data_IF_052732150357
#
_entry.id   IF_052732150357
#
_cell.length_a   1.000
_cell.length_b   1.000
_cell.length_c   1.000
_cell.angle_alpha   90.00
_cell.angle_beta   90.00
_cell.angle_gamma   90.00
#
_symmetry.space_group_name_H-M   'P 1'
#
loop_
_entity.id
_entity.type
_entity.pdbx_description
1 polymer ?
#
# COMPACT_ATOMS: atom_id res chain seq x y z
N UNK A 1 -19.76 -19.91 3.36
CA UNK A 1 -19.28 -20.28 4.39
C UNK A 1 -17.75 -19.82 4.13
N UNK A 2 -17.57 -18.43 5.06
CA UNK A 2 -16.09 -17.76 5.17
C UNK A 2 -15.14 -18.77 4.42
N UNK A 3 -14.29 -18.76 3.48
CA UNK A 3 -13.53 -18.61 3.05
C UNK A 3 -12.71 -18.02 3.79
N UNK A 4 -11.91 -18.36 4.52
CA UNK A 4 -10.83 -17.41 5.68
C UNK A 4 -9.28 -17.80 4.68
N UNK A 5 -8.86 -16.95 3.50
CA UNK A 5 -7.51 -17.29 3.53
C UNK A 5 -6.73 -17.00 4.18
N UNK A 6 -5.42 -18.24 4.34
CA UNK A 6 -4.66 -18.24 5.23
C UNK A 6 -3.30 -18.18 4.15
N UNK A 7 -2.99 -16.35 5.17
CA UNK A 7 -1.55 -15.69 4.57
C UNK A 7 -0.43 -16.98 4.41
N UNK A 8 -0.01 -17.69 5.30
CA UNK A 8 0.50 -18.84 6.08
C UNK A 8 0.77 -19.85 4.49
N UNK A 9 -0.66 -20.14 3.96
CA UNK A 9 -0.47 -21.12 2.68
C UNK A 9 0.44 -20.43 1.65
N UNK A 10 -0.08 -18.95 1.32
CA UNK A 10 0.31 -18.05 0.07
C UNK A 10 1.97 -18.15 0.70
N UNK A 11 2.71 -18.15 1.82
CA UNK A 11 3.77 -17.95 1.70
C UNK A 11 4.66 -19.08 1.22
N UNK A 12 3.96 -20.38 0.77
CA UNK A 12 4.71 -21.23 0.49
C UNK A 12 4.63 -21.79 -1.21
N UNK A 13 4.21 -20.29 -1.58
CA UNK A 13 3.95 -20.95 -3.00
C UNK A 13 4.87 -19.60 -3.78
N UNK A 14 5.19 -20.27 -4.71
CA UNK A 14 6.41 -19.70 -5.93
C UNK A 14 5.79 -18.76 -6.91
N UNK A 15 6.47 -17.78 -6.88
CA UNK A 15 6.46 -16.47 -7.81
C UNK A 15 5.62 -17.06 -8.87
N UNK A 16 5.69 -18.24 -9.89
CA UNK A 16 5.06 -18.80 -10.63
C UNK A 16 3.59 -18.98 -10.34
N UNK A 17 3.71 -18.83 -9.49
CA UNK A 17 1.90 -19.33 -8.99
C UNK A 17 1.28 -18.34 -8.64
N UNK A 18 1.59 -17.37 -9.54
CA UNK A 18 1.38 -15.71 -9.52
C UNK A 18 0.27 -15.52 -10.73
N UNK A 19 -0.06 -16.11 -11.54
CA UNK A 19 -0.46 -15.78 -13.02
C UNK A 19 -1.96 -14.95 -12.76
N UNK A 20 -2.56 -15.41 -11.67
CA UNK A 20 -3.83 -15.01 -11.53
C UNK A 20 -4.43 -13.55 -10.13
N UNK A 21 -5.06 -12.64 -10.47
CA UNK A 21 -5.07 -12.15 -8.74
C UNK A 21 -5.34 -13.08 -7.52
N UNK A 22 -4.00 -12.42 -6.48
CA UNK A 22 -4.23 -13.18 -5.36
C UNK A 22 -5.33 -12.88 -4.16
N UNK A 23 -6.51 -13.58 -4.08
CA UNK A 23 -6.92 -13.20 -2.69
C UNK A 23 -6.06 -13.10 -1.36
N UNK A 24 -5.97 -11.69 -0.60
CA UNK A 24 -5.10 -11.86 0.53
C UNK A 24 -6.57 -11.79 1.79
N UNK A 25 -7.35 -11.11 1.36
CA UNK A 25 -8.51 -11.79 2.63
C UNK A 25 -9.90 -11.87 1.48
N UNK A 26 -10.70 -12.50 2.14
CA UNK A 26 -11.89 -12.64 1.44
C UNK A 26 -13.47 -13.16 2.32
N UNK A 27 -14.28 -12.62 2.41
CA UNK A 27 -15.27 -12.64 2.98
C UNK A 27 -16.33 -12.66 1.85
N UNK A 28 -17.93 -13.19 2.52
CA UNK A 28 -19.47 -13.02 1.41
C UNK A 28 -19.53 -11.65 0.52
N UNK A 29 -18.67 -10.14 1.07
CA UNK A 29 -18.97 -8.92 0.83
C UNK A 29 -17.60 -8.11 0.51
N UNK A 30 -16.74 -8.50 1.09
CA UNK A 30 -15.70 -7.49 1.18
C UNK A 30 -14.19 -8.80 0.51
N UNK A 31 -13.63 -8.30 -0.28
CA UNK A 31 -12.18 -9.01 0.05
C UNK A 31 -10.99 -8.08 -0.45
N UNK A 32 -9.84 -8.49 -0.16
CA UNK A 32 -8.51 -7.40 -0.49
C UNK A 32 -7.60 -8.61 -1.12
N UNK A 33 -7.54 -8.41 -2.79
CA UNK A 33 -6.90 -8.65 -3.92
C UNK A 33 -4.87 -8.39 -3.76
N UNK A 34 -4.48 -8.58 -4.24
CA UNK A 34 -3.11 -8.43 -4.74
C UNK A 34 -3.06 -8.48 -6.24
N UNK A 35 -2.64 -7.65 -7.25
CA UNK A 35 -3.17 -8.01 -8.87
C UNK A 35 -1.87 -8.17 -9.15
N UNK A 36 -0.52 -8.76 -8.37
CA UNK A 36 0.67 -8.79 -8.71
C UNK A 36 1.38 -7.45 -9.43
N UNK A 37 2.78 -8.03 -10.21
CA UNK A 37 3.75 -7.21 -10.76
C UNK A 37 4.18 -8.00 -11.90
N UNK A 38 4.32 -7.35 -13.14
CA UNK A 38 4.71 -7.66 -14.22
C UNK A 38 6.72 -7.57 -14.45
N UNK A 39 6.95 -7.05 -12.99
CA UNK A 39 8.26 -6.73 -13.50
C UNK A 39 9.40 -7.81 -12.74
N UNK A 40 10.09 -8.01 -13.01
CA UNK A 40 11.05 -8.73 -12.96
C UNK A 40 12.74 -8.33 -12.68
N UNK A 41 12.13 -7.17 -11.30
CA UNK A 41 13.21 -6.71 -10.27
C UNK A 41 13.25 -6.89 -9.00
N UNK A 42 14.45 -6.28 -8.42
CA UNK A 42 14.53 -6.52 -7.29
C UNK A 42 13.49 -5.07 -6.05
N UNK A 43 13.06 -4.41 -7.29
CA UNK A 43 12.38 -3.13 -6.83
C UNK A 43 10.61 -3.24 -7.43
N UNK A 44 9.78 -3.65 -7.11
CA UNK A 44 8.43 -5.07 -7.82
C UNK A 44 7.64 -3.55 -6.48
N UNK A 45 6.76 -3.14 -7.18
CA UNK A 45 5.40 -2.11 -7.21
C UNK A 45 4.23 -3.36 -6.84
N UNK A 46 3.90 -3.17 -5.79
CA UNK A 46 2.42 -3.75 -4.96
C UNK A 46 1.11 -3.05 -5.80
N UNK A 47 0.36 -3.94 -6.45
CA UNK A 47 -0.62 -2.51 -6.59
C UNK A 47 -2.04 -4.25 -5.86
N UNK A 48 -2.76 -3.52 -5.23
CA UNK A 48 -3.98 -3.91 -4.48
C UNK A 48 -5.51 -3.48 -4.81
N UNK A 49 -6.32 -4.20 -5.06
CA UNK A 49 -7.91 -4.46 -5.05
C UNK A 49 -8.56 -4.52 -3.80
N UNK A 50 -9.16 -3.17 -3.28
CA UNK A 50 -10.01 -3.63 -2.47
C UNK A 50 -11.34 -3.91 -3.19
N UNK A 51 -12.53 -5.03 -2.71
CA UNK A 51 -14.16 -5.00 -3.52
C UNK A 51 -14.93 -4.99 -1.99
N UNK A 52 -15.90 -4.37 -2.07
CA UNK A 52 -16.92 -4.27 -1.46
C UNK A 52 -18.28 -4.22 -1.73
N UNK A 53 -18.93 -5.54 -2.30
CA UNK A 53 -20.05 -5.73 -2.85
C UNK A 53 -20.18 -5.46 -4.14
N UNK A 54 -20.18 -4.58 -4.99
CA UNK A 54 -20.63 -3.84 -6.27
C UNK A 54 -19.59 -2.51 -6.09
N UNK A 55 -18.43 -2.29 -5.52
CA UNK A 55 -17.63 -1.00 -5.34
C UNK A 55 -16.07 -1.85 -5.06
N UNK A 56 -15.18 -1.15 -5.99
CA UNK A 56 -14.11 -1.46 -5.80
C UNK A 56 -13.30 -0.28 -5.76
N UNK A 57 -12.61 -0.42 -4.82
CA UNK A 57 -10.95 0.71 -4.95
C UNK A 57 -9.85 0.06 -5.59
N UNK A 58 -9.12 0.75 -6.19
CA UNK A 58 -7.55 0.22 -6.63
C UNK A 58 -6.40 1.19 -5.67
N UNK A 59 -5.50 0.45 -5.20
CA UNK A 59 -4.60 0.88 -4.42
C UNK A 59 -3.26 1.17 -5.13
N UNK A 60 -2.51 2.11 -5.26
CA UNK A 60 -1.21 2.59 -5.55
C UNK A 60 -1.37 1.62 -7.33
N UNK A 61 -2.00 2.32 -7.95
CA UNK A 61 -1.99 1.44 -8.97
C UNK A 61 -0.96 1.75 -10.19
N UNK A 62 -0.13 2.02 -9.71
CA UNK A 62 1.22 1.64 -10.17
C UNK A 62 1.74 2.89 -11.52
N UNK A 63 2.81 2.40 -12.35
CA UNK A 63 3.37 3.16 -13.14
C UNK A 63 3.03 2.87 -14.68
N UNK A 64 2.90 3.98 -15.24
CA UNK A 64 2.51 3.94 -16.77
C UNK A 64 2.28 3.06 -17.22
N UNK A 65 3.34 2.18 -17.94
CA UNK A 65 3.78 1.02 -17.88
C UNK A 65 3.46 0.14 -17.58
N UNK A 66 2.62 0.02 -16.54
CA UNK A 66 2.20 -1.50 -15.70
C UNK A 66 0.20 -1.40 -15.86
N UNK A 67 0.07 -0.28 -16.27
CA UNK A 67 -1.42 -0.44 -16.45
C UNK A 67 -2.12 -1.03 -17.33
N UNK A 68 -1.65 -1.92 -18.53
CA UNK A 68 -2.57 -2.54 -19.48
C UNK A 68 -2.16 -4.00 -18.67
N UNK A 69 -1.17 -4.47 -17.84
CA UNK A 69 -1.42 -5.53 -17.16
C UNK A 69 -2.14 -5.57 -15.69
N UNK A 70 -1.88 -4.46 -15.17
CA UNK A 70 -2.64 -4.73 -13.97
C UNK A 70 -4.71 -4.25 -14.43
N UNK A 71 -4.74 -3.58 -15.45
CA UNK A 71 -5.74 -3.46 -16.09
C UNK A 71 -7.12 -5.13 -16.20
N UNK A 72 -5.67 -6.29 -16.73
CA UNK A 72 -6.08 -7.01 -17.18
C UNK A 72 -6.27 -8.41 -15.97
N UNK A 73 -5.86 -7.78 -14.43
CA UNK A 73 -6.10 -8.16 -13.43
C UNK A 73 -7.43 -7.89 -12.74
N UNK A 74 -7.70 -6.25 -13.12
CA UNK A 74 -9.31 -6.12 -12.72
C UNK A 74 -10.04 -6.77 -13.23
N UNK A 75 -9.98 -6.71 -14.74
CA UNK A 75 -11.54 -7.50 -15.60
C UNK A 75 -11.38 -9.06 -14.51
N UNK A 76 -10.54 -9.61 -14.27
CA UNK A 76 -10.85 -11.09 -13.76
C UNK A 76 -11.59 -11.00 -12.77
N UNK A 77 -11.79 -9.84 -11.88
CA UNK A 77 -12.52 -9.63 -10.49
C UNK A 77 -13.68 -8.71 -10.80
N UNK A 78 -13.79 -7.81 -11.41
CA UNK A 78 -14.68 -6.81 -12.20
C UNK A 78 -14.84 -5.74 -13.17
N UNK A 79 -15.48 -5.37 -13.75
CA UNK A 79 -15.42 -4.57 -14.72
C UNK A 79 -14.44 -3.18 -14.24
N UNK A 80 -13.76 -3.21 -15.18
CA UNK A 80 -12.69 -1.72 -14.68
C UNK A 80 -13.37 -0.81 -14.71
N UNK A 81 -14.57 -0.06 -15.06
CA UNK A 81 -15.37 0.80 -15.22
C UNK A 81 -15.91 1.15 -13.97
N UNK A 82 -16.25 -0.36 -13.07
CA UNK A 82 -17.32 0.02 -11.65
C UNK A 82 -15.71 0.51 -10.86
N UNK A 83 -14.89 0.20 -10.93
CA UNK A 83 -13.35 0.96 -9.66
C UNK A 83 -13.62 2.32 -9.55
N UNK A 84 -14.44 2.43 -8.74
CA UNK A 84 -14.63 3.43 -8.45
C UNK A 84 -14.26 4.96 -7.72
N UNK A 85 -12.97 4.46 -7.17
CA UNK A 85 -11.72 5.07 -6.72
C UNK A 85 -10.53 4.69 -6.79
N UNK A 86 -9.23 5.41 -6.73
CA UNK A 86 -7.91 5.30 -6.87
C UNK A 86 -7.53 5.65 -5.30
N UNK A 87 -6.95 5.15 -5.14
CA UNK A 87 -5.97 5.73 -3.41
C UNK A 87 -4.85 5.68 -3.91
N UNK A 88 -3.64 7.07 -3.85
CA UNK A 88 -2.63 7.20 -3.95
C UNK A 88 -2.01 7.21 -3.03
N UNK A 89 -1.29 6.39 -2.03
CA UNK A 89 -0.70 6.47 -0.89
C UNK A 89 0.13 7.91 -0.93
N UNK A 90 1.26 8.12 -2.23
CA UNK A 90 1.74 9.19 -1.98
C UNK A 90 1.93 9.76 -3.89
N UNK A 91 3.09 10.45 -4.58
CA UNK A 91 3.10 10.93 -5.42
C UNK A 91 4.23 10.37 -6.69
N UNK A 92 4.89 9.56 -5.90
CA UNK A 92 5.88 8.96 -7.30
C UNK A 92 5.03 8.16 -8.22
N UNK A 93 6.20 7.96 -9.32
CA UNK A 93 5.49 7.43 -10.68
C UNK A 93 5.08 6.29 -11.08
N UNK A 94 5.97 4.96 -9.81
CA UNK A 94 5.26 3.90 -9.33
C UNK A 94 4.55 3.47 -8.81
N UNK A 95 4.02 4.33 -8.23
CA UNK A 95 2.25 4.78 -7.67
C UNK A 95 1.38 5.32 -8.13
N UNK A 96 1.63 6.51 -8.77
CA UNK A 96 0.72 7.34 -9.93
C UNK A 96 0.81 7.30 -11.19
N UNK A 97 1.56 7.21 -11.67
CA UNK A 97 1.74 7.03 -12.88
C UNK A 97 0.75 6.11 -13.74
N UNK A 98 0.26 5.61 -13.49
CA UNK A 98 -1.29 5.28 -14.05
C UNK A 98 -2.22 5.88 -14.04
N UNK A 99 -2.36 6.60 -12.95
CA UNK A 99 -3.93 7.84 -12.87
C UNK A 99 -4.57 8.06 -14.21
N UNK A 100 -3.90 8.58 -14.75
CA UNK A 100 -4.67 9.31 -15.73
C UNK A 100 -5.56 8.33 -16.83
N UNK A 101 -4.68 7.22 -16.84
CA UNK A 101 -5.22 6.39 -17.64
C UNK A 101 -6.56 5.39 -17.14
N UNK A 102 -6.45 5.45 -15.43
CA UNK A 102 -7.75 4.84 -15.03
C UNK A 102 -9.05 5.89 -14.65
N UNK A 103 -8.25 7.54 -14.79
CA UNK A 103 -9.56 8.31 -14.86
C UNK A 103 -10.07 8.16 -16.63
N UNK A 104 -9.38 7.79 -17.61
CA UNK A 104 -9.76 7.61 -18.89
C UNK A 104 -10.60 6.55 -19.00
N UNK A 105 -10.76 5.39 -18.20
CA UNK A 105 -11.30 4.05 -17.76
C UNK A 105 -12.57 4.38 -17.75
N UNK A 106 -12.74 5.52 -16.41
CA UNK A 106 -13.70 5.74 -15.56
C UNK A 106 -13.84 7.13 -14.83
N UNK A 107 -14.15 8.03 -15.89
CA UNK A 107 -14.35 9.62 -15.39
C UNK A 107 -15.13 9.95 -14.53
N UNK A 108 -15.77 9.30 -13.62
CA UNK A 108 -16.69 9.37 -12.34
C UNK A 108 -15.56 8.95 -11.11
N UNK A 109 -14.40 8.53 -11.22
CA UNK A 109 -13.34 7.30 -10.14
C UNK A 109 -12.79 8.74 -9.73
N UNK A 110 -12.89 8.58 -8.42
CA UNK A 110 -12.70 9.68 -6.97
C UNK A 110 -10.97 8.80 -7.21
N UNK A 111 -9.87 10.21 -7.02
CA UNK A 111 -8.56 10.08 -6.39
C UNK A 111 -8.34 10.62 -4.95
N UNK A 112 -8.33 9.76 -4.08
CA UNK A 112 -8.18 9.34 -2.71
C UNK A 112 -6.75 9.87 -2.45
N UNK A 113 -6.27 10.95 -2.19
CA UNK A 113 -5.11 11.15 -1.29
C UNK A 113 -5.01 12.31 -0.44
N UNK A 114 -3.64 12.75 -0.32
CA UNK A 114 -3.34 14.02 0.79
C UNK A 114 -3.58 15.23 0.56
N UNK A 115 -3.63 16.55 0.74
CA UNK A 115 -3.73 17.45 0.00
C UNK A 115 -2.16 18.22 -1.14
N UNK A 116 -1.12 17.33 0.02
CA UNK A 116 0.29 17.42 -0.91
C UNK A 116 0.14 16.82 -1.72
N UNK A 117 0.38 15.28 -1.78
CA UNK A 117 -0.19 14.36 -3.00
C UNK A 117 -0.50 15.43 -3.94
N UNK A 118 -2.06 15.51 -3.87
CA UNK A 118 -2.74 16.00 -4.95
C UNK A 118 -2.44 16.74 -5.77
N UNK A 119 -1.73 18.34 -5.14
CA UNK A 119 -0.82 19.47 -5.80
C UNK A 119 0.46 18.41 -6.91
N UNK A 120 0.91 17.28 -6.40
CA UNK A 120 1.81 16.84 -7.59
C UNK A 120 1.01 16.07 -8.57
N UNK A 121 0.42 15.19 -8.09
CA UNK A 121 -0.23 14.34 -8.94
C UNK A 121 -0.90 15.22 -10.21
N UNK A 122 -1.59 16.22 -10.36
CA UNK A 122 -2.01 16.68 -11.61
C UNK A 122 -0.88 17.25 -12.62
N UNK A 123 0.57 17.10 -12.37
CA UNK A 123 1.49 16.93 -13.20
C UNK A 123 1.51 15.90 -13.65
N UNK A 124 1.00 14.79 -13.84
CA UNK A 124 0.60 13.75 -14.67
C UNK A 124 -0.25 13.85 -15.52
N UNK A 125 -0.82 14.95 -15.75
CA UNK A 125 -1.24 15.83 -16.91
C UNK A 125 -2.94 15.56 -16.86
N UNK A 126 -3.90 15.48 -15.61
CA UNK A 126 -4.90 15.52 -15.45
C UNK A 126 -5.20 16.10 -14.24
N UNK A 127 -6.33 17.02 -14.36
CA UNK A 127 -6.62 17.73 -12.61
C UNK A 127 -8.36 18.24 -12.34
N UNK A 128 -9.25 17.47 -13.31
CA UNK A 128 -10.24 17.31 -13.46
C UNK A 128 -11.11 16.14 -13.03
N UNK A 129 -10.91 15.76 -12.07
CA UNK A 129 -11.10 14.59 -11.36
C UNK A 129 -11.81 14.70 -9.86
N UNK A 130 -12.91 14.56 -9.83
CA UNK A 130 -13.07 14.31 -7.91
C UNK A 130 -12.09 13.93 -6.89
N UNK A 131 -11.54 15.00 -6.05
CA UNK A 131 -10.73 14.60 -5.06
C UNK A 131 -11.27 14.47 -3.49
N UNK A 132 -10.92 13.33 -3.01
CA UNK A 132 -11.21 12.89 -2.06
C UNK A 132 -10.29 13.23 -1.22
N UNK A 133 -10.13 14.10 -0.14
CA UNK A 133 -8.88 14.80 0.70
C UNK A 133 -8.41 14.68 1.76
N UNK A 134 -7.74 13.12 1.97
CA UNK A 134 -7.64 12.16 3.64
C UNK A 134 -6.84 13.16 4.82
N UNK A 135 -6.95 14.65 4.46
CA UNK A 135 -6.49 15.50 5.48
C UNK A 135 -7.38 16.40 6.15
N UNK A 136 -8.76 16.07 5.57
CA UNK A 136 -10.12 16.72 5.81
C UNK A 136 -10.85 15.41 6.41
N UNK A 137 -10.85 14.17 5.61
CA UNK A 137 -11.28 13.42 6.07
C UNK A 137 -10.91 11.57 5.76
N UNK A 138 -10.54 11.97 7.40
CA UNK A 138 -10.16 10.49 7.91
C UNK A 138 -10.03 9.14 7.63
N UNK A 139 -11.35 9.60 6.84
CA UNK A 139 -11.98 7.80 6.69
C UNK A 139 -13.11 7.63 5.33
N UNK A 140 -13.08 6.75 4.14
CA UNK A 140 -13.93 6.92 3.48
C UNK A 140 -14.63 5.45 3.65
N UNK A 141 -15.84 5.35 3.70
CA UNK A 141 -17.11 4.67 3.74
C UNK A 141 -17.98 3.94 2.82
N UNK A 142 -17.83 2.82 2.78
CA UNK A 142 -18.14 2.20 1.06
C UNK A 142 -19.97 2.27 1.68
N UNK A 143 -20.59 2.04 0.46
CA UNK A 143 -22.37 1.81 0.94
C UNK A 143 -22.61 1.53 1.52
N UNK A 144 -22.28 -0.02 2.16
CA UNK A 144 -22.35 -1.46 2.83
C UNK A 144 -21.94 -0.78 4.10
N UNK A 145 -21.52 0.21 4.70
CA UNK A 145 -21.34 1.36 5.64
C UNK A 145 -20.15 0.40 6.17
N UNK A 146 -18.77 -0.21 5.94
CA UNK A 146 -17.42 -0.99 5.73
C UNK A 146 -17.14 0.25 5.77
N UNK A 147 -15.77 0.47 6.35
CA UNK A 147 -14.53 1.83 5.94
C UNK A 147 -13.21 1.27 6.16
N UNK A 148 -12.41 2.27 5.15
CA UNK A 148 -11.01 2.19 5.41
C UNK A 148 -10.57 3.64 5.90
N UNK A 149 -9.69 3.60 6.58
CA UNK A 149 -9.34 4.15 7.31
C UNK A 149 -7.76 5.01 6.97
N UNK A 150 -7.64 6.24 6.45
CA UNK A 150 -6.69 6.98 6.34
C UNK A 150 -5.34 7.02 7.84
N UNK A 151 -4.34 6.62 7.69
CA UNK A 151 -3.21 7.26 9.09
C UNK A 151 -2.41 7.58 7.90
N UNK A 152 -2.12 8.99 8.53
CA UNK A 152 -0.52 10.01 7.88
C UNK A 152 0.31 9.40 8.50
N UNK A 153 1.23 9.16 7.78
CA UNK A 153 2.47 9.02 7.35
C UNK A 153 3.82 10.22 7.39
N UNK A 154 3.42 11.39 7.50
CA UNK A 154 4.54 12.81 7.23
C UNK A 154 5.91 12.00 7.42
N UNK A 155 6.39 11.94 6.24
CA UNK A 155 7.93 12.30 5.89
C UNK A 155 8.63 10.34 5.70
N UNK A 156 7.93 9.84 5.62
CA UNK A 156 7.51 8.19 5.30
C UNK A 156 7.36 7.58 3.96
N UNK A 157 8.16 8.10 3.07
CA UNK A 157 9.36 9.12 2.65
C UNK A 157 8.94 10.28 2.07
N UNK A 158 7.36 10.94 1.87
CA UNK A 158 7.05 12.07 1.30
C UNK A 158 5.84 12.41 2.50
N UNK A 159 6.20 14.02 2.11
CA UNK A 159 5.58 14.52 2.91
C UNK A 159 4.09 14.84 3.51
N UNK A 160 3.85 14.13 2.38
CA UNK A 160 1.90 13.59 2.16
C UNK A 160 1.59 12.29 2.28
N UNK A 161 2.73 11.55 2.36
CA UNK A 161 2.28 10.28 2.24
C UNK A 161 1.60 9.58 3.75
N UNK A 162 0.61 8.46 3.39
CA UNK A 162 0.02 7.98 4.46
C UNK A 162 -0.09 6.40 4.13
N UNK A 163 -0.75 6.03 4.97
CA UNK A 163 -1.31 4.43 5.07
C UNK A 163 -2.66 4.41 5.15
N UNK A 164 -3.63 3.37 4.66
CA UNK A 164 -4.47 2.69 4.26
C UNK A 164 -5.05 1.53 5.10
N UNK A 165 -5.97 1.70 6.82
CA UNK A 165 -6.21 0.53 7.15
C UNK A 165 -7.36 0.00 6.81
N UNK A 166 -7.86 -1.22 6.43
CA UNK A 166 -9.03 -1.65 5.93
C UNK A 166 -9.49 -2.57 7.66
N UNK A 167 -10.80 -1.78 7.80
CA UNK A 167 -11.38 -1.94 9.32
C UNK A 167 -11.81 -3.13 9.22
N UNK A 168 -12.11 -4.27 7.90
CA UNK A 168 -12.57 -5.34 7.60
C UNK A 168 -12.13 -6.51 7.87
N UNK A 169 -10.82 -6.13 7.15
CA UNK A 169 -9.82 -7.25 6.86
C UNK A 169 -9.09 -7.35 8.19
N UNK A 170 -8.45 -5.73 8.88
CA UNK A 170 -7.67 -5.33 9.89
C UNK A 170 -6.50 -5.60 8.98
N UNK A 171 -6.49 -5.38 7.77
CA UNK A 171 -5.11 -5.08 7.23
C UNK A 171 -5.06 -3.54 6.80
N UNK A 172 -3.02 -3.17 7.01
CA UNK A 172 -2.53 -1.95 7.03
C UNK A 172 -1.96 -1.75 5.62
N UNK A 173 -2.57 -1.17 3.93
CA UNK A 173 -1.95 -0.94 3.22
C UNK A 173 -0.64 0.32 3.45
N UNK A 174 0.22 -0.10 3.40
CA UNK A 174 1.36 0.79 4.29
C UNK A 174 2.04 1.80 3.28
N UNK A 175 1.68 1.72 2.06
CA UNK A 175 2.74 2.22 0.78
C UNK A 175 4.31 2.00 1.01
N UNK A 176 5.08 2.92 1.15
CA UNK A 176 6.70 2.54 1.08
C UNK A 176 7.01 1.95 2.86
N UNK A 177 5.95 1.87 3.40
CA UNK A 177 5.98 1.86 5.12
C UNK A 177 6.30 0.37 4.77
N UNK A 178 7.67 -0.14 5.49
CA UNK A 178 7.85 -1.53 5.42
C UNK A 178 8.24 -1.91 4.24
N UNK A 179 8.52 -1.50 2.79
CA UNK A 179 9.15 -1.53 1.53
C UNK A 179 10.37 -2.05 1.59
N UNK A 180 10.59 -3.54 1.14
CA UNK A 180 11.96 -4.30 1.05
C UNK A 180 12.13 -4.33 -0.51
N UNK A 181 13.60 -4.32 -0.78
CA UNK A 181 14.31 -4.62 -2.29
C UNK A 181 15.03 -6.27 -1.97
N UNK A 182 14.43 -6.98 -3.11
CA UNK A 182 15.30 -8.18 -3.05
C UNK A 182 14.57 -8.83 -4.53
N UNK A 183 15.49 -9.80 -5.06
CA UNK A 183 15.57 -10.56 -6.23
C UNK A 183 14.77 -11.61 -6.14
N UNK A 184 14.89 -12.34 -4.51
CA UNK A 184 14.79 -13.60 -3.93
C UNK A 184 13.50 -13.10 -3.48
N UNK A 185 12.18 -13.01 -4.22
CA UNK A 185 10.86 -12.51 -3.48
C UNK A 185 9.80 -13.51 -3.38
N UNK A 186 9.30 -13.47 -2.25
CA UNK A 186 7.88 -14.22 -2.04
C UNK A 186 6.62 -13.39 -1.52
N UNK A 187 5.84 -13.72 -2.09
CA UNK A 187 4.35 -12.49 -1.87
C UNK A 187 4.44 -12.86 -0.37
N UNK A 188 4.20 -13.48 0.78
CA UNK A 188 4.17 -13.31 2.07
C UNK A 188 5.38 -14.18 2.43
N UNK A 189 5.94 -12.88 3.54
CA UNK A 189 7.19 -13.68 4.24
C UNK A 189 6.80 -14.72 5.13
N UNK A 190 7.85 -15.21 5.60
CA UNK A 190 7.89 -16.80 6.51
C UNK A 190 8.81 -16.93 6.69
N UNK A 191 9.91 -15.73 7.50
CA UNK A 191 10.96 -15.08 8.17
C UNK A 191 11.27 -13.54 8.34
N UNK A 192 10.98 -13.26 9.11
CA UNK A 192 10.97 -11.37 9.54
C UNK A 192 12.69 -11.24 9.62
N UNK A 193 13.45 -11.89 10.13
CA UNK A 193 15.11 -11.35 10.86
C UNK A 193 15.44 -11.47 8.72
N UNK A 194 15.40 -12.15 7.93
CA UNK A 194 16.08 -12.06 6.69
C UNK A 194 15.50 -10.90 6.15
N UNK A 195 13.60 -10.99 6.09
CA UNK A 195 13.21 -9.59 5.66
C UNK A 195 13.93 -8.49 6.24
N UNK A 196 14.05 -8.23 7.32
CA UNK A 196 14.34 -6.94 7.82
C UNK A 196 15.39 -6.65 7.10
N UNK A 197 16.78 -7.25 6.55
CA UNK A 197 17.44 -6.57 5.56
C UNK A 197 17.65 -6.22 4.37
N UNK A 198 16.15 -6.72 3.63
CA UNK A 198 15.55 -6.51 2.72
C UNK A 198 14.98 -5.22 2.77
N UNK A 199 14.28 -5.06 3.63
CA UNK A 199 14.12 -3.72 4.21
C UNK A 199 14.27 -2.44 4.87
N UNK A 200 16.04 -2.88 5.20
CA UNK A 200 17.02 -1.79 5.33
C UNK A 200 17.48 -0.64 3.59
N UNK A 201 17.68 -2.05 3.00
CA UNK A 201 18.02 -1.45 2.06
C UNK A 201 16.84 -0.46 1.02
N UNK A 202 15.83 -0.55 1.91
CA UNK A 202 15.38 0.75 1.11
C UNK A 202 15.43 1.84 2.24
N UNK A 203 14.40 1.68 3.80
CA UNK A 203 14.48 2.56 4.94
C UNK A 203 15.64 3.32 5.34
N UNK A 204 16.87 2.93 5.04
CA UNK A 204 17.99 3.53 5.71
C UNK A 204 18.48 4.62 4.67
N UNK A 205 18.04 4.49 3.22
CA UNK A 205 18.15 5.95 2.60
C UNK A 205 16.73 6.80 2.13
N UNK A 206 15.79 6.15 2.17
CA UNK A 206 14.42 7.01 1.86
C UNK A 206 14.02 7.47 2.95
N UNK A 207 13.73 6.83 4.23
CA UNK A 207 13.25 7.85 5.53
C UNK A 207 13.72 8.68 5.89
N UNK A 208 13.04 9.64 5.96
CA UNK A 208 13.48 11.28 6.90
C UNK A 208 14.24 10.88 7.75
N UNK A 209 13.81 10.47 9.18
CA UNK A 209 14.57 9.68 10.58
C UNK A 209 13.60 8.94 11.43
N UNK A 210 14.03 8.39 12.40
CA UNK A 210 13.29 7.86 13.31
C UNK A 210 12.53 8.47 14.17
N UNK A 211 12.03 9.54 14.22
CA UNK A 211 11.14 10.67 14.25
C UNK A 211 9.98 10.70 13.75
N UNK A 212 9.80 10.57 12.65
CA UNK A 212 9.02 10.54 11.43
C UNK A 212 8.35 8.74 11.85
N UNK A 213 9.71 7.81 12.04
CA UNK A 213 8.93 6.40 11.72
C UNK A 213 8.30 6.39 13.49
N UNK A 214 8.84 6.66 14.69
CA UNK A 214 7.83 6.57 15.64
C UNK A 214 6.57 7.42 15.52
N UNK A 215 6.41 8.76 15.37
CA UNK A 215 5.58 9.03 15.20
C UNK A 215 4.06 8.75 14.81
N UNK A 216 4.81 8.08 13.49
CA UNK A 216 3.67 7.08 12.42
C UNK A 216 3.53 5.68 13.51
N UNK A 217 4.54 4.90 14.08
CA UNK A 217 3.62 4.09 14.96
C UNK A 217 2.78 4.01 16.38
N UNK A 218 3.01 5.31 16.29
CA UNK A 218 1.97 6.34 17.92
C UNK A 218 0.57 6.22 17.65
N UNK A 219 0.59 6.70 16.28
CA UNK A 219 -0.71 6.96 15.51
C UNK A 219 -1.21 5.22 15.69
N UNK A 220 -0.71 4.32 15.39
CA UNK A 220 -1.49 2.77 14.90
C UNK A 220 -1.57 2.41 16.34
N UNK A 221 -1.13 3.08 17.23
CA UNK A 221 -1.60 2.39 19.37
C UNK A 221 -2.99 2.52 18.84
N UNK A 222 -3.44 1.00 19.13
CA UNK A 222 -4.72 0.71 19.53
C UNK A 222 -5.39 -0.21 18.57
N UNK A 223 -4.91 0.19 17.23
CA UNK A 223 -5.42 -0.62 15.97
C UNK A 223 -4.92 -1.76 15.87
N UNK A 224 -5.65 -2.75 15.98
CA UNK A 224 -4.97 -4.14 15.36
C UNK A 224 -4.86 -4.58 14.08
N UNK A 225 -3.70 -4.63 13.90
CA UNK A 225 -3.23 -4.67 12.19
C UNK A 225 -2.99 -6.74 12.48
N UNK A 226 -3.39 -7.24 11.20
CA UNK A 226 -3.30 -8.82 11.06
C UNK A 226 -2.50 -9.17 9.93
N UNK A 227 -2.44 -7.78 8.86
CA UNK A 227 -1.23 -8.07 8.10
C UNK A 227 -0.75 -6.25 7.56
N UNK A 228 0.23 -6.58 7.36
CA UNK A 228 1.13 -5.30 6.50
C UNK A 228 1.35 -5.54 4.89
N UNK A 229 0.99 -4.54 4.07
CA UNK A 229 0.67 -4.84 2.72
C UNK A 229 1.20 -3.37 1.90
N UNK A 230 3.12 -3.90 1.88
CA UNK A 230 4.10 -2.64 1.64
C UNK A 230 3.40 -2.81 -0.02
N UNK A 231 3.87 -1.20 -0.35
CA UNK A 231 4.20 -0.84 -1.73
C UNK A 231 4.61 -1.46 -2.61
N UNK A 232 6.16 -1.66 -1.88
CA UNK A 232 7.13 -2.26 -2.36
C UNK A 232 7.50 -3.84 -1.23
N UNK A 233 7.96 -5.18 -2.14
CA UNK A 233 8.53 -6.11 -1.12
C UNK A 233 7.44 -6.96 -0.87
N UNK A 234 7.25 -7.85 -0.06
CA UNK A 234 6.17 -8.91 0.49
C UNK A 234 5.28 -8.55 1.43
N UNK A 235 3.93 -9.07 1.50
CA UNK A 235 3.33 -9.24 2.92
C UNK A 235 3.93 -9.49 4.00
N UNK A 236 3.41 -8.93 4.81
CA UNK A 236 4.10 -8.89 6.74
C UNK A 236 2.86 -9.79 7.25
N UNK A 237 2.74 -11.03 7.53
CA UNK A 237 1.48 -11.73 8.22
C UNK A 237 1.49 -11.36 9.99
N UNK A 238 -0.23 -11.18 9.99
CA UNK A 238 -0.16 -11.44 11.75
C UNK A 238 1.03 -11.74 12.61
N UNK A 239 1.76 -13.03 12.37
CA UNK A 239 2.69 -13.08 13.72
C UNK A 239 4.08 -12.33 13.38
N UNK A 240 4.32 -11.36 12.47
CA UNK A 240 5.57 -10.79 11.83
C UNK A 240 5.38 -9.40 12.61
N UNK A 241 3.53 -8.73 12.70
CA UNK A 241 3.62 -7.27 12.69
C UNK A 241 4.25 -6.77 13.90
N UNK A 242 4.13 -7.17 14.84
CA UNK A 242 4.92 -6.43 16.09
C UNK A 242 6.30 -6.94 16.00
N UNK A 243 6.46 -7.61 15.03
CA UNK A 243 8.55 -7.14 14.75
C UNK A 243 8.11 -6.32 14.14
N UNK A 244 7.38 -5.74 13.27
CA UNK A 244 7.76 -5.02 12.12
C UNK A 244 7.11 -3.53 12.83
N UNK A 245 6.81 -3.37 13.45
CA UNK A 245 6.63 -2.42 14.82
C UNK A 245 7.48 -1.94 15.53
N UNK A 246 8.47 -2.69 15.67
CA UNK A 246 9.55 -2.67 16.74
C UNK A 246 10.59 -2.13 16.20
N UNK A 247 10.62 -2.69 14.70
CA UNK A 247 11.99 -2.81 13.91
C UNK A 247 11.38 -0.66 13.55
N UNK A 248 10.28 -0.85 12.56
CA UNK A 248 10.07 0.59 12.44
C UNK A 248 10.43 1.79 13.60
N UNK A 249 9.99 1.54 14.80
CA UNK A 249 9.65 2.27 16.21
C UNK A 249 11.33 2.51 16.28
N UNK A 250 12.41 1.39 16.36
CA UNK A 250 14.03 1.62 16.55
C UNK A 250 15.08 1.77 15.15
N UNK A 251 14.17 2.28 14.40
CA UNK A 251 14.60 2.42 13.14
C UNK A 251 15.65 3.71 13.24
N UNK A 252 16.86 3.22 12.87
CA UNK A 252 17.95 4.80 12.50
C UNK A 252 17.91 4.89 10.81
N UNK A 253 17.25 5.88 10.47
CA UNK A 253 17.50 6.32 8.90
C UNK A 253 17.84 7.72 8.59
N UNK A 254 18.12 8.00 7.18
CA UNK A 254 17.67 9.42 6.58
C UNK A 254 18.89 10.03 7.58
N UNK A 255 18.61 11.55 8.29
CA UNK A 255 19.04 12.54 8.50
C UNK A 255 19.78 11.72 10.09
N UNK A 256 19.10 10.60 10.73
CA UNK A 256 19.77 10.06 11.67
C UNK A 256 21.28 9.36 11.67
N UNK A 257 21.24 8.77 10.24
CA UNK A 257 22.43 8.33 9.79
C UNK A 257 23.81 9.94 8.95
N UNK A 258 22.77 10.75 8.45
CA UNK A 258 23.45 11.45 7.81
C UNK A 258 24.43 12.73 8.64
N UNK A 259 23.19 12.90 9.83
CA UNK A 259 23.65 13.81 10.41
C UNK A 259 23.55 13.79 12.10
N UNK A 260 24.68 12.34 12.65
CA UNK A 260 24.43 11.50 13.60
C UNK A 260 24.86 12.32 15.31
N UNK A 261 25.42 13.27 14.89
CA UNK A 261 25.52 14.55 16.18
C UNK A 261 25.44 15.70 16.13
N UNK A 262 23.49 15.44 15.28
CA UNK A 262 23.13 16.80 15.48
C UNK A 262 21.96 16.58 16.25
N UNK A 263 22.05 15.99 17.66
CA UNK A 263 20.74 15.91 18.84
C UNK A 263 20.75 17.19 19.05
N UNK A 264 18.86 17.04 19.13
CA UNK A 264 18.42 18.08 19.58
C UNK A 264 18.65 18.70 20.72
N UNK A 265 19.27 19.89 20.90
CA UNK A 265 19.50 20.49 22.16
C UNK A 265 18.64 21.08 22.98
#
# INVERSE_FOLDING_TARGET
>A
MSNTVNLATISELFEESFEQPTPLYQNEYHAVYWLGTPENSAFRCNTYLITDGDEAIIVDPGGAEVFDFIRRRVEQIIEPAHVSAQILCHQDPDVAGSMVRWLDVNPEMKVITSTRTNILISHYGKDDYEFFNITEFATYTFSSGRSLRFIEAPFLHFPGAFATYDETSAYLLSGDIWAAIDMDWKLVISDFRSHEFKMNLFHLDYMAGNVAARGFIDRLKGIKVKAILPQHGSVIPEPFVEDAFRYLYNLRCGLDILYPDKKRK
#
